data_IF_425384359536
#
_entry.id   IF_425384359536
#
_cell.length_a   1.000
_cell.length_b   1.000
_cell.length_c   1.000
_cell.angle_alpha   90.00
_cell.angle_beta   90.00
_cell.angle_gamma   90.00
#
_symmetry.space_group_name_H-M   'P 1'
#
loop_
_entity.id
_entity.type
_entity.pdbx_description
1 polymer ?
#
# COMPACT_ATOMS: atom_id res chain seq x y z
N UNK A 1 27.07 -21.18 41.03
CA UNK A 1 27.62 -20.15 40.39
C UNK A 1 28.82 -20.29 39.80
N UNK A 2 28.88 -20.00 38.32
CA UNK A 2 29.53 -19.67 37.69
C UNK A 2 29.28 -20.57 35.64
N UNK A 3 28.18 -19.61 34.64
CA UNK A 3 27.99 -19.68 33.44
C UNK A 3 28.99 -19.42 33.40
N UNK A 4 29.71 -20.12 32.30
CA UNK A 4 30.61 -19.95 31.33
C UNK A 4 30.47 -19.52 30.31
N UNK A 5 30.46 -18.18 29.81
CA UNK A 5 30.53 -17.13 28.98
C UNK A 5 31.37 -17.77 28.10
N UNK A 6 31.15 -18.87 26.88
CA UNK A 6 32.07 -19.34 26.01
C UNK A 6 31.78 -18.35 24.65
N UNK A 7 32.40 -17.29 24.68
CA UNK A 7 32.94 -16.48 23.41
C UNK A 7 33.62 -17.19 22.28
N UNK A 8 32.11 -17.19 21.51
CA UNK A 8 32.37 -18.13 19.89
C UNK A 8 33.39 -17.44 19.71
N UNK A 9 34.47 -18.84 19.04
CA UNK A 9 35.32 -18.53 18.00
C UNK A 9 34.71 -17.28 16.45
N UNK A 10 34.01 -17.53 16.29
CA UNK A 10 32.97 -16.16 15.55
C UNK A 10 33.14 -14.64 15.42
N UNK A 11 33.09 -14.61 17.20
CA UNK A 11 33.14 -13.14 18.33
C UNK A 11 34.26 -12.68 18.48
N UNK A 12 35.22 -13.51 18.59
CA UNK A 12 37.15 -13.36 18.59
C UNK A 12 37.41 -13.09 17.03
N UNK A 13 37.23 -14.04 16.29
CA UNK A 13 37.68 -13.44 14.68
C UNK A 13 36.69 -12.06 14.45
N UNK A 14 35.76 -11.83 14.86
CA UNK A 14 34.76 -10.36 14.45
C UNK A 14 35.54 -9.51 14.96
N UNK A 15 36.09 -9.87 16.34
CA UNK A 15 36.71 -8.31 16.89
C UNK A 15 38.20 -8.18 16.66
N UNK A 16 38.72 -9.13 16.21
CA UNK A 16 40.61 -8.67 15.85
C UNK A 16 40.31 -7.85 14.40
N UNK A 17 39.43 -8.30 13.54
CA UNK A 17 39.13 -7.42 12.36
C UNK A 17 38.62 -6.03 12.52
N UNK A 18 37.77 -6.05 13.61
CA UNK A 18 37.30 -4.48 13.80
C UNK A 18 38.31 -3.60 14.65
N UNK A 19 39.46 -4.60 15.49
CA UNK A 19 40.75 -3.61 16.46
C UNK A 19 41.61 -3.18 14.89
N UNK A 20 41.99 -4.11 13.91
CA UNK A 20 42.32 -3.73 12.63
C UNK A 20 42.07 -2.37 11.92
N UNK A 21 40.65 -2.01 11.77
CA UNK A 21 40.21 -0.97 11.23
C UNK A 21 40.25 0.04 11.50
N UNK A 22 39.95 0.00 12.99
CA UNK A 22 39.93 0.61 13.69
C UNK A 22 41.41 1.59 13.75
N UNK A 23 42.53 1.09 13.93
CA UNK A 23 44.03 1.52 13.44
C UNK A 23 44.34 2.32 12.57
N UNK A 24 43.66 2.53 11.66
CA UNK A 24 43.42 3.22 10.47
C UNK A 24 42.76 4.51 10.50
N UNK A 25 42.77 5.33 10.90
CA UNK A 25 41.65 7.09 11.25
C UNK A 25 41.32 7.09 9.88
N UNK A 26 41.55 6.87 8.68
CA UNK A 26 40.70 7.07 7.31
C UNK A 26 39.70 5.96 7.63
N UNK A 27 40.17 4.70 7.85
CA UNK A 27 38.57 3.00 7.46
C UNK A 27 37.94 3.76 8.80
N UNK A 28 38.36 4.17 9.81
CA UNK A 28 37.33 3.81 11.21
C UNK A 28 36.12 5.47 10.46
N UNK A 29 36.41 6.41 9.76
CA UNK A 29 36.05 7.12 9.57
C UNK A 29 34.94 7.24 8.50
N UNK A 30 35.25 6.22 7.19
CA UNK A 30 34.55 5.52 6.28
C UNK A 30 33.85 4.84 7.02
N UNK A 31 34.12 3.58 8.11
CA UNK A 31 32.73 2.53 8.38
C UNK A 31 31.90 3.59 9.00
N UNK A 32 32.24 4.97 9.70
CA UNK A 32 31.58 5.48 10.46
C UNK A 32 30.46 6.20 9.62
N UNK A 33 30.85 7.05 8.50
CA UNK A 33 30.19 7.21 7.30
C UNK A 33 29.21 6.37 6.88
N UNK A 34 29.63 4.94 6.33
CA UNK A 34 28.77 4.07 5.67
C UNK A 34 27.86 4.33 6.95
N UNK A 35 28.16 3.66 7.65
CA UNK A 35 27.20 3.35 8.89
C UNK A 35 25.95 4.29 8.96
N UNK A 36 26.38 6.12 9.47
CA UNK A 36 25.53 6.51 9.12
C UNK A 36 24.44 6.79 8.21
N UNK A 37 25.38 6.68 6.95
CA UNK A 37 24.59 6.89 5.59
C UNK A 37 23.55 5.37 5.74
N UNK A 38 23.63 4.48 6.28
CA UNK A 38 22.57 2.99 6.03
C UNK A 38 21.96 2.85 7.26
N UNK A 39 22.16 3.59 8.23
CA UNK A 39 21.07 3.67 9.43
C UNK A 39 20.55 4.90 10.25
N UNK A 40 21.14 6.04 9.55
CA UNK A 40 20.66 7.29 10.17
C UNK A 40 20.40 8.36 8.96
N UNK A 41 20.92 7.81 7.56
CA UNK A 41 20.09 9.12 6.90
C UNK A 41 18.45 8.00 6.68
N UNK A 42 17.73 9.06 5.82
CA UNK A 42 16.19 8.64 5.76
C UNK A 42 16.00 7.87 4.87
N UNK A 43 16.97 7.24 4.36
CA UNK A 43 16.90 6.04 3.45
C UNK A 43 16.73 4.72 4.10
N UNK A 44 15.98 4.30 5.07
CA UNK A 44 16.02 3.12 5.57
C UNK A 44 15.63 2.24 4.26
N UNK A 45 16.30 1.01 4.36
CA UNK A 45 15.69 -0.21 3.47
C UNK A 45 14.52 -0.44 3.88
N UNK A 46 13.62 -0.70 5.13
CA UNK A 46 12.52 -0.90 5.44
C UNK A 46 11.76 0.64 5.00
N UNK A 47 11.93 1.57 4.70
CA UNK A 47 11.16 2.10 3.95
C UNK A 47 11.15 2.44 2.73
N UNK A 48 11.89 1.94 2.06
CA UNK A 48 11.26 1.58 0.63
C UNK A 48 10.75 0.47 0.22
N UNK A 49 10.86 -0.41 0.76
CA UNK A 49 9.96 -2.16 1.05
C UNK A 49 9.05 -1.35 1.20
N UNK A 50 8.20 -0.62 2.87
CA UNK A 50 7.00 -0.08 2.81
C UNK A 50 6.42 0.87 1.63
N UNK A 51 7.25 1.26 0.89
CA UNK A 51 6.25 2.38 0.14
C UNK A 51 6.30 1.51 -1.01
N UNK A 52 7.35 0.13 -1.90
CA UNK A 52 6.97 -0.14 -2.63
C UNK A 52 5.04 -0.74 -2.75
N UNK A 53 5.05 -1.36 -1.27
CA UNK A 53 3.99 -2.22 -1.03
C UNK A 53 2.85 -1.31 -0.61
N UNK A 54 3.10 0.05 -0.41
CA UNK A 54 1.66 1.54 -0.42
C UNK A 54 1.71 1.49 -2.06
N UNK A 55 2.98 1.40 -2.80
CA UNK A 55 2.79 2.09 -4.41
C UNK A 55 1.80 1.16 -4.58
N UNK A 56 2.35 -0.40 -4.71
CA UNK A 56 1.75 -1.64 -5.71
C UNK A 56 -0.35 -1.57 -4.78
N UNK A 57 -0.22 -1.07 -3.36
CA UNK A 57 -1.48 -1.06 -3.42
C UNK A 57 -2.35 0.33 -3.72
N UNK A 58 -1.83 1.35 -4.05
CA UNK A 58 -2.31 2.38 -4.70
C UNK A 58 -2.66 2.24 -5.87
N UNK A 59 -1.56 1.55 -7.29
CA UNK A 59 -1.91 1.14 -8.00
C UNK A 59 -3.44 0.01 -8.40
N UNK A 60 -3.33 -1.06 -7.41
CA UNK A 60 -4.92 -1.55 -7.59
C UNK A 60 -5.70 -0.90 -7.53
N UNK A 61 -5.90 0.01 -6.27
CA UNK A 61 -7.16 0.80 -6.11
C UNK A 61 -7.48 1.42 -7.23
N UNK A 62 -6.70 1.90 -7.92
CA UNK A 62 -6.79 3.31 -9.30
C UNK A 62 -7.37 2.32 -10.66
N UNK A 63 -6.51 0.62 -10.51
CA UNK A 63 -6.93 -0.14 -11.76
C UNK A 63 -8.64 -0.43 -11.65
N UNK A 64 -8.93 -0.97 -9.68
CA UNK A 64 -10.39 -0.76 -9.65
C UNK A 64 -11.04 -0.09 -9.57
N UNK A 65 -11.20 1.06 -9.06
CA UNK A 65 -11.48 2.18 -9.24
C UNK A 65 -12.29 2.60 -10.69
N UNK A 66 -11.18 2.54 -11.87
CA UNK A 66 -11.22 2.82 -13.47
C UNK A 66 -11.68 1.26 -14.07
N UNK A 67 -11.69 0.55 -13.71
CA UNK A 67 -12.92 -0.49 -13.91
C UNK A 67 -14.18 -0.51 -13.64
N UNK A 68 -14.46 0.21 -12.30
CA UNK A 68 -15.85 0.61 -12.04
C UNK A 68 -16.29 1.68 -12.53
N UNK A 69 -15.47 2.84 -12.88
CA UNK A 69 -15.85 3.97 -13.67
C UNK A 69 -16.22 3.82 -15.01
N UNK A 70 -15.99 2.69 -15.67
CA UNK A 70 -15.81 2.23 -16.91
C UNK A 70 -16.70 1.35 -17.23
N UNK A 71 -17.61 0.21 -15.92
CA UNK A 71 -18.84 -0.03 -16.02
C UNK A 71 -19.73 0.99 -15.93
N UNK A 72 -19.32 1.71 -15.34
CA UNK A 72 -20.93 3.16 -14.61
C UNK A 72 -20.77 3.63 -15.92
N UNK A 73 -19.86 4.38 -17.02
CA UNK A 73 -19.79 4.37 -17.74
C UNK A 73 -21.15 3.89 -18.88
N UNK A 74 -21.10 2.51 -19.34
CA UNK A 74 -21.51 1.86 -19.98
C UNK A 74 -22.89 1.77 -19.35
N UNK A 75 -23.55 1.80 -18.71
CA UNK A 75 -24.74 1.48 -17.67
C UNK A 75 -25.36 2.90 -17.71
N UNK A 76 -24.14 4.17 -17.73
CA UNK A 76 -25.19 5.50 -17.87
C UNK A 76 -25.46 5.56 -19.66
N UNK A 77 -24.82 5.27 -20.13
CA UNK A 77 -24.99 5.47 -21.81
C UNK A 77 -26.27 4.10 -22.22
N UNK A 78 -26.51 2.85 -21.45
CA UNK A 78 -27.46 2.56 -22.20
C UNK A 78 -28.60 2.81 -21.27
N UNK A 79 -28.79 3.67 -20.49
CA UNK A 79 -29.60 4.61 -19.54
C UNK A 79 -30.06 5.59 -20.34
N UNK A 80 -28.71 6.10 -20.84
CA UNK A 80 -29.30 7.49 -21.82
C UNK A 80 -29.93 7.02 -23.02
N UNK A 81 -29.32 5.91 -23.74
CA UNK A 81 -29.89 5.78 -25.23
C UNK A 81 -31.10 4.65 -25.02
N UNK A 82 -31.77 4.37 -24.07
CA UNK A 82 -32.64 3.10 -23.93
C UNK A 82 -33.75 3.69 -22.89
N UNK A 83 -35.05 4.41 -23.20
CA UNK A 83 -35.84 5.10 -22.73
C UNK A 83 -36.39 3.89 -21.52
N UNK A 84 -36.71 2.74 -21.72
CA UNK A 84 -37.12 1.68 -21.05
C UNK A 84 -36.44 1.23 -19.81
N UNK A 85 -35.15 1.47 -19.96
CA UNK A 85 -34.14 0.80 -19.28
C UNK A 85 -34.50 2.23 -18.09
N UNK A 86 -33.86 3.97 -18.63
CA UNK A 86 -34.17 4.32 -17.90
C UNK A 86 -35.77 4.64 -16.57
N UNK A 87 -36.47 4.19 -17.50
CA UNK A 87 -38.36 3.82 -16.79
C UNK A 87 -37.93 2.99 -15.75
N UNK A 88 -37.10 1.42 -15.72
CA UNK A 88 -36.76 0.81 -15.01
C UNK A 88 -35.94 1.48 -13.66
N UNK A 89 -35.14 2.15 -14.09
CA UNK A 89 -34.19 2.01 -13.36
C UNK A 89 -34.85 3.21 -12.28
N UNK A 90 -35.38 4.41 -12.36
CA UNK A 90 -36.40 5.34 -11.95
C UNK A 90 -37.34 4.77 -11.02
N UNK A 91 -38.04 3.50 -11.73
CA UNK A 91 -39.35 2.88 -11.02
C UNK A 91 -38.93 1.95 -9.49
N UNK A 92 -37.74 1.44 -10.18
CA UNK A 92 -37.08 0.60 -9.11
C UNK A 92 -35.61 1.08 -7.95
N UNK A 93 -35.25 1.74 -8.24
CA UNK A 93 -33.82 2.34 -7.61
C UNK A 93 -34.40 3.53 -6.84
N UNK A 94 -35.49 4.44 -7.68
CA UNK A 94 -36.12 5.79 -6.81
C UNK A 94 -37.46 5.87 -6.71
N UNK A 95 -38.13 4.74 -6.71
CA UNK A 95 -39.30 4.62 -6.58
C UNK A 95 -40.51 5.80 -7.18
N UNK A 96 -39.72 6.57 -8.76
CA UNK A 96 -40.55 7.60 -8.98
C UNK A 96 -41.86 7.21 -10.16
N UNK A 97 -42.63 8.05 -9.82
CA UNK A 97 -44.09 7.99 -10.39
C UNK A 97 -43.95 9.01 -11.72
N UNK A 98 -45.36 9.17 -12.19
CA UNK A 98 -45.51 10.30 -13.26
C UNK A 98 -46.82 10.49 -11.89
N UNK A 99 -46.86 12.20 -12.20
CA UNK A 99 -48.13 13.05 -11.58
C UNK A 99 -49.11 12.44 -11.25
N UNK A 100 -50.09 11.76 -12.87
CA UNK A 100 -51.14 11.24 -12.56
C UNK A 100 -51.19 9.69 -12.30
N UNK A 101 -49.86 9.02 -11.61
CA UNK A 101 -49.86 7.42 -11.60
C UNK A 101 -50.24 7.36 -9.95
N UNK A 102 -50.68 6.75 -9.05
CA UNK A 102 -51.12 6.22 -8.41
C UNK A 102 -50.08 4.55 -8.04
N UNK A 103 -49.26 4.35 -7.45
CA UNK A 103 -48.55 3.73 -6.65
C UNK A 103 -48.05 3.06 -5.61
N UNK A 104 -48.73 1.60 -5.18
CA UNK A 104 -48.94 1.31 -4.05
C UNK A 104 -48.08 0.53 -3.76
N UNK A 105 -47.01 0.47 -2.55
CA UNK A 105 -45.86 -0.30 -2.33
C UNK A 105 -46.60 -1.20 -0.97
N UNK A 106 -47.02 -2.63 -1.34
CA UNK A 106 -47.46 -3.78 -0.77
C UNK A 106 -46.25 -4.27 0.13
N UNK A 107 -46.65 -3.89 1.85
CA UNK A 107 -45.40 -4.62 2.77
C UNK A 107 -46.03 -4.87 3.42
N UNK A 108 -45.44 -6.22 4.08
CA UNK A 108 -46.01 -7.62 4.78
C UNK A 108 -45.24 -7.21 6.22
#
# INVERSE_FOLDING_TARGET
MKKFFVISPFIRKLSNIGLGIFRNRYSATAMIGLFWVMFISDIDLFFIAKEQSKLQEMRKEVEVTNLKNNELRLQLEEIEKNPAVLERVARERYFMKRPEEEVFRIVE
#
